data_IF_899491179661
#
_entry.id   IF_899491179661
#
_cell.length_a   1.000
_cell.length_b   1.000
_cell.length_c   1.000
_cell.angle_alpha   90.00
_cell.angle_beta   90.00
_cell.angle_gamma   90.00
#
_symmetry.space_group_name_H-M   'P 1'
#
loop_
_entity.id
_entity.type
_entity.pdbx_description
1 polymer ?
#
# COMPACT_ATOMS: atom_id res chain seq x y z
N UNK A 1 -49.03 4.95 -48.32
CA UNK A 1 -50.81 4.51 -47.99
C UNK A 1 -51.93 5.25 -47.99
N UNK A 2 -52.09 5.44 -49.59
CA UNK A 2 -53.00 6.39 -50.01
C UNK A 2 -54.08 5.33 -51.17
N UNK A 3 -55.15 5.72 -50.99
CA UNK A 3 -55.78 5.14 -52.11
C UNK A 3 -55.42 5.73 -53.81
N UNK A 4 -55.98 4.88 -54.57
CA UNK A 4 -55.68 5.82 -55.93
C UNK A 4 -56.70 6.64 -56.07
N UNK A 5 -56.66 7.88 -57.53
CA UNK A 5 -57.69 8.72 -57.58
C UNK A 5 -59.01 8.37 -58.44
N UNK A 6 -58.81 6.67 -58.15
CA UNK A 6 -60.79 6.12 -58.43
C UNK A 6 -61.20 5.09 -58.30
N UNK A 7 -60.27 5.28 -56.84
CA UNK A 7 -60.64 4.43 -55.81
C UNK A 7 -62.94 4.40 -55.39
N UNK A 8 -62.78 3.09 -55.59
CA UNK A 8 -64.89 2.59 -55.10
C UNK A 8 -65.56 3.19 -56.45
N UNK A 9 -65.07 3.82 -57.75
CA UNK A 9 -65.61 4.71 -59.57
C UNK A 9 -66.36 3.84 -59.84
N UNK A 10 -67.56 4.02 -60.03
CA UNK A 10 -68.38 3.12 -60.98
C UNK A 10 -68.39 3.52 -62.38
N UNK A 11 -68.09 4.81 -62.76
CA UNK A 11 -67.82 4.84 -64.01
C UNK A 11 -66.59 5.33 -64.59
N UNK A 12 -65.22 5.10 -63.67
CA UNK A 12 -64.13 5.94 -64.05
C UNK A 12 -63.11 6.50 -63.61
N UNK A 13 -64.06 7.59 -63.23
CA UNK A 13 -63.70 9.26 -63.34
C UNK A 13 -63.16 9.08 -61.83
N UNK A 14 -62.12 9.96 -61.50
CA UNK A 14 -61.63 10.29 -59.97
C UNK A 14 -62.34 10.86 -59.11
N UNK A 15 -62.58 9.98 -57.67
CA UNK A 15 -63.01 10.06 -56.81
C UNK A 15 -62.80 10.63 -55.59
N UNK A 16 -61.13 10.70 -55.69
CA UNK A 16 -60.66 11.21 -54.79
C UNK A 16 -59.40 11.98 -55.91
N UNK A 17 -59.22 13.57 -55.44
CA UNK A 17 -58.91 15.01 -55.96
C UNK A 17 -58.07 15.23 -54.76
N UNK A 18 -56.40 15.39 -55.59
CA UNK A 18 -55.53 15.82 -54.47
C UNK A 18 -55.93 17.78 -54.37
N UNK A 19 -55.77 18.52 -53.45
CA UNK A 19 -55.48 19.78 -53.11
C UNK A 19 -54.29 20.11 -52.48
N UNK A 20 -53.22 21.18 -53.51
CA UNK A 20 -53.71 21.15 -54.80
C UNK A 20 -53.75 20.72 -56.02
N UNK A 21 -54.75 20.35 -57.24
CA UNK A 21 -54.97 19.38 -58.20
C UNK A 21 -53.32 18.58 -58.92
N UNK A 22 -53.43 17.55 -59.24
CA UNK A 22 -52.24 17.21 -60.18
C UNK A 22 -51.33 16.47 -58.99
N UNK A 23 -51.57 16.58 -57.92
CA UNK A 23 -50.90 15.54 -57.22
C UNK A 23 -51.22 14.51 -57.09
N UNK A 24 -49.96 13.17 -57.44
CA UNK A 24 -49.79 11.76 -57.84
C UNK A 24 -50.27 11.13 -56.31
N UNK A 25 -51.06 10.71 -56.42
CA UNK A 25 -51.69 9.52 -55.05
C UNK A 25 -52.26 8.25 -55.67
N UNK A 26 -52.15 7.46 -54.64
CA UNK A 26 -52.10 5.85 -54.78
C UNK A 26 -51.28 5.37 -55.76
N UNK A 27 -50.01 5.52 -55.55
CA UNK A 27 -48.50 5.02 -56.02
C UNK A 27 -48.42 3.35 -55.32
N UNK A 28 -47.67 2.46 -56.14
CA UNK A 28 -47.69 1.29 -55.26
C UNK A 28 -46.23 0.49 -55.98
N UNK A 29 -44.86 1.34 -56.01
CA UNK A 29 -43.62 0.94 -56.09
C UNK A 29 -43.05 0.71 -55.19
N UNK A 30 -43.49 1.52 -53.99
CA UNK A 30 -42.11 1.54 -52.95
C UNK A 30 -43.16 1.97 -51.93
N UNK A 31 -42.98 2.40 -50.70
CA UNK A 31 -43.26 2.87 -49.13
C UNK A 31 -42.64 4.58 -49.37
N UNK A 32 -43.47 5.46 -49.18
CA UNK A 32 -43.10 6.61 -49.40
C UNK A 32 -42.30 7.22 -48.20
N UNK A 33 -41.41 8.48 -48.33
CA UNK A 33 -40.59 8.47 -47.71
C UNK A 33 -41.43 9.03 -46.14
N UNK A 34 -42.64 9.35 -46.37
CA UNK A 34 -43.75 9.59 -44.90
C UNK A 34 -44.05 8.35 -44.40
N UNK A 35 -44.48 7.19 -44.90
CA UNK A 35 -44.91 5.93 -44.75
C UNK A 35 -43.64 5.17 -43.40
N UNK A 36 -42.00 5.66 -44.43
CA UNK A 36 -40.66 4.70 -43.77
C UNK A 36 -41.26 5.67 -42.70
N UNK A 37 -40.81 6.88 -42.78
CA UNK A 37 -40.87 8.00 -41.51
C UNK A 37 -41.85 7.65 -39.89
N UNK A 38 -43.47 7.27 -40.64
CA UNK A 38 -44.39 6.65 -39.73
C UNK A 38 -44.03 5.58 -38.78
N UNK A 39 -43.60 4.50 -39.74
CA UNK A 39 -43.16 3.26 -39.44
C UNK A 39 -41.93 3.35 -38.54
N UNK A 40 -41.02 4.24 -38.33
CA UNK A 40 -39.66 4.58 -37.47
C UNK A 40 -40.57 5.43 -36.63
N UNK A 41 -41.03 5.96 -36.77
CA UNK A 41 -41.62 6.66 -35.53
C UNK A 41 -42.34 5.86 -34.39
N UNK A 42 -43.36 4.56 -35.30
CA UNK A 42 -43.59 3.72 -34.16
C UNK A 42 -42.94 2.95 -33.81
N UNK A 43 -41.76 2.63 -34.46
CA UNK A 43 -40.91 1.49 -34.21
C UNK A 43 -39.51 2.01 -34.69
N UNK A 44 -39.16 3.09 -33.60
CA UNK A 44 -37.76 3.14 -33.90
C UNK A 44 -36.62 2.07 -33.82
N UNK A 45 -35.80 2.13 -35.01
CA UNK A 45 -34.93 1.40 -34.68
C UNK A 45 -34.16 1.18 -33.46
N UNK A 46 -33.88 -0.50 -32.92
CA UNK A 46 -33.23 -0.48 -32.05
C UNK A 46 -31.70 0.14 -32.09
N UNK A 47 -31.61 1.63 -31.32
CA UNK A 47 -30.01 2.11 -31.03
C UNK A 47 -29.56 0.83 -30.79
N UNK A 48 -28.38 0.11 -31.21
CA UNK A 48 -27.75 -0.84 -30.77
C UNK A 48 -27.24 -0.51 -30.10
N UNK A 49 -26.74 -1.32 -28.69
CA UNK A 49 -26.03 -0.72 -27.18
C UNK A 49 -24.59 -0.31 -27.60
N UNK A 50 -24.81 0.95 -27.15
CA UNK A 50 -23.90 1.88 -27.18
C UNK A 50 -22.82 0.52 -25.90
N UNK A 51 -21.69 0.11 -26.81
CA UNK A 51 -20.53 -0.55 -25.69
C UNK A 51 -19.91 0.85 -25.37
N UNK A 52 -19.17 0.66 -24.41
CA UNK A 52 -18.44 1.80 -23.41
C UNK A 52 -17.06 1.52 -22.92
N UNK A 53 -15.95 1.55 -23.42
CA UNK A 53 -14.91 1.61 -22.34
C UNK A 53 -14.74 1.86 -21.02
N UNK A 54 -14.83 0.73 -20.15
CA UNK A 54 -15.09 0.25 -18.88
C UNK A 54 -13.55 0.20 -17.86
N UNK A 55 -12.87 0.93 -17.51
CA UNK A 55 -11.42 0.33 -16.77
C UNK A 55 -11.76 -0.16 -15.75
N UNK A 56 -11.00 -1.59 -14.92
CA UNK A 56 -10.80 -1.82 -13.73
C UNK A 56 -10.22 -1.82 -13.42
N UNK A 57 -8.96 -0.72 -12.34
CA UNK A 57 -7.67 -0.83 -12.58
C UNK A 57 -7.58 -0.82 -10.84
N UNK A 58 -6.21 -1.06 -10.32
CA UNK A 58 -5.52 -1.10 -8.94
C UNK A 58 -4.67 0.13 -8.71
N UNK A 59 -4.73 0.46 -7.59
CA UNK A 59 -3.67 0.87 -6.85
C UNK A 59 -2.77 0.42 -5.42
N UNK A 60 -1.51 -0.14 -5.64
CA UNK A 60 -0.70 0.14 -6.67
C UNK A 60 -1.11 -0.73 -8.01
N UNK A 61 -0.36 -0.87 -8.70
CA UNK A 61 -1.17 -1.18 -10.17
C UNK A 61 -0.92 -3.02 -10.23
N UNK A 62 -1.50 -3.47 -11.12
CA UNK A 62 -0.75 -5.08 -11.34
C UNK A 62 -1.58 -6.32 -10.17
N UNK A 63 -2.32 -5.45 -9.13
CA UNK A 63 -3.52 -6.21 -8.12
C UNK A 63 -4.43 -7.31 -8.94
N UNK A 64 -4.42 -8.68 -8.43
CA UNK A 64 -5.72 -9.40 -8.79
C UNK A 64 -6.45 -8.71 -8.34
N UNK A 65 -7.40 -8.39 -9.39
CA UNK A 65 -9.05 -7.74 -9.07
C UNK A 65 -9.88 -9.28 -9.70
N UNK A 66 -11.13 -9.11 -8.85
CA UNK A 66 -12.44 -10.08 -9.95
C UNK A 66 -12.84 -9.20 -10.30
N UNK A 67 -13.34 -9.87 -11.81
CA UNK A 67 -14.67 -8.85 -12.40
C UNK A 67 -15.83 -9.85 -12.75
N UNK A 68 -16.76 -10.06 -12.43
CA UNK A 68 -17.89 -11.30 -12.55
C UNK A 68 -17.25 -12.67 -12.19
N UNK A 69 -16.57 -12.08 -10.88
CA UNK A 69 -15.87 -13.97 -10.56
C UNK A 69 -15.00 -14.19 -10.89
N UNK A 70 -14.73 -13.28 -12.43
CA UNK A 70 -12.97 -14.28 -12.94
C UNK A 70 -11.92 -12.80 -12.24
N UNK A 71 -10.97 -13.89 -11.82
CA UNK A 71 -9.62 -13.21 -11.46
C UNK A 71 -9.20 -12.37 -12.22
N UNK A 72 -8.54 -11.41 -12.52
CA UNK A 72 -7.38 -10.34 -13.61
C UNK A 72 -6.83 -9.96 -13.19
N UNK A 73 -6.25 -9.44 -13.46
CA UNK A 73 -4.84 -8.16 -13.45
C UNK A 73 -5.11 -7.02 -13.64
N UNK A 74 -5.26 -5.74 -12.88
CA UNK A 74 -5.37 -4.84 -13.27
C UNK A 74 -4.19 -3.94 -13.85
N UNK A 75 -3.83 -2.82 -14.68
CA UNK A 75 -5.70 -2.56 -15.45
C UNK A 75 -5.91 -3.31 -16.12
N UNK A 76 -7.17 -3.51 -16.38
CA UNK A 76 -8.19 -4.17 -17.70
C UNK A 76 -9.07 -2.99 -17.81
N UNK A 77 -9.08 -3.05 -19.40
CA UNK A 77 -10.13 -2.40 -19.85
C UNK A 77 -11.55 -3.22 -20.69
N UNK A 78 -12.36 -3.31 -20.50
CA UNK A 78 -13.89 -4.13 -21.26
C UNK A 78 -14.56 -3.15 -21.82
N UNK A 79 -15.27 -3.32 -23.09
CA UNK A 79 -16.06 -2.77 -23.97
C UNK A 79 -17.64 -3.10 -23.18
N UNK A 80 -18.14 -2.86 -22.36
CA UNK A 80 -19.39 -3.07 -21.91
C UNK A 80 -20.67 -1.85 -22.47
N UNK A 81 -22.02 -3.05 -22.30
CA UNK A 81 -23.14 -1.68 -22.50
C UNK A 81 -23.36 -0.55 -21.62
N UNK A 82 -23.75 -0.21 -21.69
CA UNK A 82 -24.22 1.13 -21.16
C UNK A 82 -25.53 1.19 -20.60
N UNK A 83 -25.52 1.22 -19.02
CA UNK A 83 -26.63 0.88 -18.16
C UNK A 83 -26.73 -0.96 -17.52
N UNK A 84 -25.38 -1.86 -18.21
CA UNK A 84 -25.35 -2.82 -17.70
C UNK A 84 -24.22 -2.90 -16.38
N UNK A 85 -24.85 -3.69 -15.27
CA UNK A 85 -24.58 -3.84 -13.88
C UNK A 85 -23.38 -5.25 -13.81
N UNK A 86 -22.16 -4.61 -13.37
CA UNK A 86 -21.09 -6.04 -13.26
C UNK A 86 -20.71 -6.06 -11.84
N UNK A 87 -20.07 -6.98 -11.60
CA UNK A 87 -19.64 -7.22 -9.76
C UNK A 87 -18.28 -7.35 -10.22
N UNK A 88 -17.69 -5.93 -8.74
CA UNK A 88 -16.66 -6.16 -9.15
C UNK A 88 -16.15 -6.13 -7.63
N UNK A 89 -14.97 -7.21 -7.24
CA UNK A 89 -14.33 -7.53 -6.11
C UNK A 89 -12.72 -7.15 -5.85
N UNK A 90 -11.84 -6.74 -5.10
CA UNK A 90 -11.12 -6.23 -4.54
C UNK A 90 -10.04 -6.94 -3.40
N UNK A 91 -10.12 -8.21 -3.41
CA UNK A 91 -9.69 -8.78 -2.79
C UNK A 91 -8.68 -8.64 -1.94
N UNK A 92 -8.11 -9.19 -0.57
CA UNK A 92 -6.74 -8.16 0.38
C UNK A 92 -6.16 -9.87 0.05
N UNK A 93 -4.56 -9.44 -0.54
CA UNK A 93 -3.97 -10.64 -0.63
C UNK A 93 -2.72 -10.44 0.21
N UNK A 94 -2.32 -11.91 0.83
CA UNK A 94 -0.89 -11.67 1.17
C UNK A 94 0.02 -12.49 0.39
N UNK A 95 1.28 -12.38 0.28
CA UNK A 95 2.36 -12.81 -0.46
C UNK A 95 3.18 -13.09 0.33
N UNK A 96 3.72 -13.85 1.45
CA UNK A 96 4.99 -14.15 2.21
C UNK A 96 5.23 -12.99 3.52
N UNK A 97 6.18 -12.19 2.84
CA UNK A 97 6.67 -10.64 3.35
C UNK A 97 5.50 -9.67 3.38
N UNK A 98 5.14 -9.64 2.24
CA UNK A 98 4.30 -8.49 2.06
C UNK A 98 2.91 -8.91 1.86
N UNK A 99 1.86 -7.83 1.56
CA UNK A 99 0.38 -7.80 1.92
C UNK A 99 0.00 -6.70 0.88
N UNK A 100 -1.27 -6.94 1.13
CA UNK A 100 -1.81 -5.42 0.40
C UNK A 100 -3.65 -5.71 0.96
N UNK A 101 -3.65 -4.85 1.59
CA UNK A 101 -5.21 -4.46 2.47
C UNK A 101 -6.16 -3.76 1.40
N UNK A 102 -7.02 -4.26 0.87
CA UNK A 102 -7.86 -3.53 0.09
C UNK A 102 -8.37 -2.30 1.39
N UNK A 103 -8.53 -1.42 0.92
CA UNK A 103 -9.25 0.31 1.37
C UNK A 103 -10.36 0.74 0.92
N UNK A 104 -10.52 1.13 -0.42
CA UNK A 104 -11.28 1.80 -1.10
C UNK A 104 -11.55 1.56 -2.56
N UNK A 105 -12.91 1.53 -2.96
CA UNK A 105 -12.80 1.99 -4.39
C UNK A 105 -13.01 3.18 -4.73
N UNK A 106 -12.33 3.94 -5.90
CA UNK A 106 -12.79 5.41 -6.08
C UNK A 106 -14.14 5.65 -6.39
N UNK A 107 -15.05 4.87 -6.43
CA UNK A 107 -16.23 5.43 -6.33
C UNK A 107 -16.84 4.95 -4.74
N UNK A 108 -16.06 4.94 -3.66
CA UNK A 108 -16.39 4.36 -2.44
C UNK A 108 -17.27 2.91 -2.10
N UNK A 109 -17.22 2.34 -3.17
CA UNK A 109 -18.15 0.95 -3.09
C UNK A 109 -17.90 0.33 -1.80
N UNK A 110 -18.22 -1.10 -1.24
CA UNK A 110 -17.70 -1.94 -0.79
C UNK A 110 -16.85 -2.55 -1.41
N UNK A 111 -15.66 -3.44 -0.16
CA UNK A 111 -14.59 -4.25 -1.04
C UNK A 111 -15.26 -5.44 -2.31
N UNK A 112 -16.17 -5.89 -2.37
CA UNK A 112 -17.12 -5.88 -3.16
C UNK A 112 -18.40 -6.12 -3.69
N UNK A 113 -19.01 -4.98 -4.90
CA UNK A 113 -19.95 -4.94 -5.23
C UNK A 113 -20.46 -4.33 -6.16
N UNK A 114 -21.67 -4.03 -7.01
CA UNK A 114 -21.82 -3.95 -8.55
C UNK A 114 -21.22 -2.13 -8.61
N UNK A 115 -20.85 -2.26 -10.16
CA UNK A 115 -20.93 -1.21 -10.66
C UNK A 115 -21.95 -1.04 -12.14
N UNK A 116 -22.08 0.19 -12.29
CA UNK A 116 -23.22 0.45 -13.18
C UNK A 116 -22.77 1.03 -14.09
N UNK A 117 -22.51 0.74 -15.78
CA UNK A 117 -21.71 1.25 -16.48
C UNK A 117 -22.41 2.60 -17.29
N UNK A 118 -21.45 3.80 -17.13
CA UNK A 118 -22.01 5.21 -17.57
C UNK A 118 -22.05 4.98 -19.27
N UNK A 119 -22.80 5.88 -19.63
CA UNK A 119 -22.86 6.66 -21.09
C UNK A 119 -21.84 6.83 -21.71
N UNK A 120 -20.69 7.45 -21.22
CA UNK A 120 -18.89 7.90 -21.53
C UNK A 120 -18.07 6.74 -20.59
N UNK A 121 -17.17 6.53 -21.18
CA UNK A 121 -15.89 5.75 -20.87
C UNK A 121 -15.43 6.41 -19.68
N UNK A 122 -15.25 5.36 -18.56
CA UNK A 122 -14.78 5.42 -17.06
C UNK A 122 -13.98 4.94 -16.75
N UNK A 123 -13.55 5.08 -15.57
CA UNK A 123 -12.51 4.08 -14.45
C UNK A 123 -12.95 3.78 -13.10
N UNK A 124 -13.28 2.80 -12.64
CA UNK A 124 -12.69 2.19 -11.34
C UNK A 124 -11.76 1.44 -11.04
N UNK A 125 -10.58 2.26 -9.27
CA UNK A 125 -9.77 2.33 -9.04
C UNK A 125 -9.97 1.73 -7.39
N UNK A 126 -9.49 0.09 -7.92
CA UNK A 126 -9.17 -0.11 -5.62
C UNK A 126 -7.91 0.65 -5.64
N UNK A 127 -7.98 0.89 -4.23
CA UNK A 127 -6.71 1.27 -3.46
C UNK A 127 -6.32 0.19 -2.59
N UNK A 128 -5.62 0.18 -2.43
CA UNK A 128 -4.87 -1.00 -1.43
C UNK A 128 -3.61 -0.24 -0.57
N UNK A 129 -3.46 -0.23 0.91
CA UNK A 129 -2.50 -0.25 1.60
C UNK A 129 -1.37 -1.72 1.56
N UNK A 130 -0.54 -0.72 1.14
CA UNK A 130 0.87 -1.97 1.23
C UNK A 130 1.01 -2.12 2.68
N UNK A 131 1.90 -3.12 3.10
CA UNK A 131 2.27 -3.79 4.03
C UNK A 131 3.37 -4.78 4.00
N UNK A 132 4.56 -4.38 4.71
CA UNK A 132 5.53 -5.27 4.89
C UNK A 132 5.67 -5.94 6.42
N UNK A 133 6.45 -7.33 6.71
CA UNK A 133 6.62 -7.84 7.92
C UNK A 133 7.99 -6.98 8.05
N UNK A 134 7.88 -6.78 9.66
CA UNK A 134 9.01 -6.66 10.32
C UNK A 134 9.30 -7.71 11.53
N UNK A 135 10.21 -8.79 11.31
CA UNK A 135 10.20 -9.87 12.72
C UNK A 135 11.86 -8.85 13.09
N UNK A 136 11.88 -9.11 14.75
CA UNK A 136 12.95 -8.73 15.24
C UNK A 136 13.05 -9.63 16.34
N UNK A 137 14.18 -10.42 16.67
CA UNK A 137 14.59 -11.56 17.39
C UNK A 137 15.94 -11.23 18.15
N UNK A 138 16.78 -11.34 19.28
CA UNK A 138 17.74 -11.44 20.00
C UNK A 138 18.42 -13.00 19.60
N UNK A 139 19.68 -12.89 19.25
CA UNK A 139 21.09 -13.83 18.82
C UNK A 139 20.87 -14.89 20.24
N UNK A 140 20.72 -14.09 20.93
CA UNK A 140 20.99 -14.87 22.70
C UNK A 140 19.88 -14.46 23.71
N UNK A 141 18.86 -14.66 23.60
CA UNK A 141 17.76 -14.38 24.90
C UNK A 141 18.29 -14.22 25.96
N UNK A 142 19.50 -14.79 26.59
CA UNK A 142 19.80 -14.50 27.82
C UNK A 142 20.31 -13.70 28.47
N UNK A 143 20.72 -12.94 27.40
CA UNK A 143 22.06 -11.64 27.35
C UNK A 143 21.20 -10.52 26.63
N UNK A 144 20.15 -10.36 26.24
CA UNK A 144 19.36 -9.41 26.32
C UNK A 144 17.97 -9.61 25.12
N UNK A 145 16.93 -8.69 24.87
CA UNK A 145 15.73 -9.20 24.28
C UNK A 145 16.04 -8.00 22.82
N UNK A 146 14.86 -7.66 21.86
CA UNK A 146 14.70 -6.77 20.95
C UNK A 146 13.00 -6.78 21.13
N UNK A 147 12.81 -5.46 21.17
CA UNK A 147 11.82 -4.75 20.98
C UNK A 147 11.52 -3.94 19.63
N UNK A 148 9.94 -3.82 19.73
CA UNK A 148 9.46 -3.05 18.41
C UNK A 148 8.50 -1.88 18.97
N UNK A 149 8.52 -0.62 18.73
CA UNK A 149 7.75 0.31 18.88
C UNK A 149 7.46 1.33 17.24
N UNK A 150 5.99 1.42 17.11
CA UNK A 150 4.89 0.72 17.48
C UNK A 150 5.06 -0.77 17.32
N UNK A 151 4.16 -1.37 18.15
CA UNK A 151 3.97 -3.35 17.99
C UNK A 151 3.29 -3.08 17.28
N UNK A 152 3.10 -4.34 15.74
CA UNK A 152 2.07 -4.50 15.01
C UNK A 152 1.72 -6.32 15.54
N UNK A 153 0.67 -6.32 15.95
CA UNK A 153 -0.05 -7.36 16.49
C UNK A 153 -0.29 -8.84 15.38
N UNK A 154 0.97 -8.60 14.16
CA UNK A 154 0.85 -9.75 13.39
C UNK A 154 1.86 -9.39 12.48
N UNK A 155 2.78 -8.63 13.26
CA UNK A 155 4.32 -8.38 12.68
C UNK A 155 4.17 -7.63 11.60
N UNK A 156 3.07 -6.68 10.76
CA UNK A 156 3.00 -6.29 9.64
C UNK A 156 2.29 -4.88 9.92
N UNK A 157 3.66 -4.17 9.07
CA UNK A 157 3.37 -2.31 9.16
C UNK A 157 3.21 -1.94 8.06
N UNK A 158 2.52 -0.88 8.02
CA UNK A 158 2.13 0.08 6.40
C UNK A 158 3.57 0.83 6.02
N UNK A 159 3.89 0.75 4.40
CA UNK A 159 4.83 0.73 3.92
C UNK A 159 5.21 2.36 4.70
N UNK A 160 6.61 2.77 5.03
CA UNK A 160 6.74 3.79 5.02
C UNK A 160 6.92 4.23 6.41
N UNK A 161 6.17 3.06 7.56
CA UNK A 161 6.12 3.23 8.84
C UNK A 161 7.47 3.62 9.31
N UNK A 162 7.88 4.41 10.56
CA UNK A 162 9.03 4.11 10.95
C UNK A 162 8.64 3.43 11.90
N UNK A 163 9.46 2.84 12.57
CA UNK A 163 9.59 1.35 13.21
C UNK A 163 11.28 1.79 14.46
N UNK A 164 10.96 2.44 15.84
CA UNK A 164 11.63 1.85 16.60
C UNK A 164 12.15 0.49 17.22
N UNK A 165 13.23 0.06 16.74
CA UNK A 165 13.73 -1.22 17.31
C UNK A 165 14.35 -1.30 18.35
N UNK A 166 14.64 -1.56 19.69
CA UNK A 166 15.18 -1.49 20.90
C UNK A 166 16.25 -2.89 21.39
N UNK A 167 17.22 -2.97 21.24
CA UNK A 167 17.84 -4.00 21.92
C UNK A 167 18.02 -3.80 23.32
N UNK A 168 17.68 -4.45 24.04
CA UNK A 168 17.78 -4.56 25.92
C UNK A 168 18.49 -5.12 26.34
N UNK A 169 19.79 -4.99 26.45
CA UNK A 169 20.42 -5.95 27.23
C UNK A 169 20.50 -6.50 28.72
N UNK A 170 20.63 -7.68 29.01
CA UNK A 170 20.00 -8.34 30.28
C UNK A 170 21.48 -9.04 31.17
N UNK A 171 21.71 -8.60 32.24
CA UNK A 171 22.97 -9.06 33.05
C UNK A 171 24.22 -8.49 32.54
N UNK A 172 25.51 -8.99 32.39
CA UNK A 172 26.35 -8.83 31.58
C UNK A 172 26.49 -8.30 30.07
N UNK A 173 25.23 -8.83 29.90
CA UNK A 173 25.13 -8.71 28.04
C UNK A 173 24.97 -7.27 27.82
N UNK A 174 25.37 -7.04 26.28
CA UNK A 174 25.57 -6.17 25.86
C UNK A 174 25.35 -5.64 24.00
N UNK A 175 24.65 -5.15 23.63
CA UNK A 175 24.34 -5.35 22.02
C UNK A 175 25.73 -5.13 21.32
N UNK A 176 26.48 -6.28 20.78
CA UNK A 176 27.67 -6.27 19.32
C UNK A 176 27.01 -5.32 18.41
N UNK A 177 26.08 -5.88 17.87
CA UNK A 177 25.40 -5.17 15.99
C UNK A 177 24.28 -5.63 15.99
N UNK A 178 23.46 -5.03 14.79
CA UNK A 178 22.43 -5.26 14.47
C UNK A 178 22.66 -6.43 12.89
N UNK A 179 22.18 -7.85 12.61
CA UNK A 179 21.61 -7.87 11.32
C UNK A 179 20.39 -8.13 11.20
N UNK A 180 20.40 -7.82 9.82
CA UNK A 180 19.08 -7.76 8.94
C UNK A 180 18.75 -6.11 8.67
N UNK A 181 19.71 -5.27 9.08
CA UNK A 181 19.24 -3.90 9.15
C UNK A 181 21.46 -3.21 8.89
N UNK A 182 21.09 -2.33 8.54
CA UNK A 182 22.59 -1.54 8.27
C UNK A 182 22.26 -0.24 9.12
N UNK A 183 22.37 -0.83 10.47
CA UNK A 183 22.89 0.55 11.67
C UNK A 183 23.83 0.32 12.76
N UNK A 184 24.30 1.57 13.44
CA UNK A 184 25.02 1.50 14.31
C UNK A 184 24.94 0.45 15.36
N UNK A 185 25.83 -0.17 16.41
CA UNK A 185 25.57 -0.73 17.66
C UNK A 185 24.75 -0.01 18.59
N UNK A 186 23.55 1.03 18.25
CA UNK A 186 23.04 1.53 19.34
C UNK A 186 21.86 1.59 19.54
N UNK A 187 21.16 1.47 20.64
CA UNK A 187 19.79 1.62 20.66
C UNK A 187 19.07 2.31 21.47
N UNK A 188 17.56 2.92 21.30
CA UNK A 188 17.40 2.60 19.85
C UNK A 188 17.70 2.45 18.63
N UNK A 189 17.33 1.94 17.68
CA UNK A 189 17.90 2.39 15.99
C UNK A 189 16.24 2.73 15.55
N UNK A 190 16.21 3.54 14.60
CA UNK A 190 14.61 3.51 13.60
C UNK A 190 15.33 3.20 12.47
N UNK A 191 13.52 2.31 12.29
CA UNK A 191 13.64 1.56 10.86
C UNK A 191 12.77 2.19 9.89
N UNK A 192 12.36 2.42 9.12
CA UNK A 192 11.40 2.96 8.09
C UNK A 192 11.31 1.64 7.45
N UNK A 193 9.98 1.27 7.05
CA UNK A 193 9.28 -0.33 6.80
C UNK A 193 9.16 0.24 5.30
N UNK A 194 10.12 0.13 4.28
CA UNK A 194 9.34 0.24 2.80
C UNK A 194 9.94 -1.02 2.11
N UNK A 195 10.63 -2.24 3.30
CA UNK A 195 10.46 -3.34 2.79
C UNK A 195 10.37 -4.70 3.60
N UNK A 196 10.77 -6.15 3.49
CA UNK A 196 10.03 -6.92 4.84
C UNK A 196 11.63 -6.68 5.07
N UNK A 197 11.65 -6.87 6.77
CA UNK A 197 13.29 -7.00 7.71
C UNK A 197 12.32 -8.43 8.51
N UNK A 198 14.16 -8.74 8.82
CA UNK A 198 14.39 -9.85 9.63
C UNK A 198 15.27 -9.15 10.32
N UNK A 199 15.50 -8.71 11.57
CA UNK A 199 15.95 -7.79 12.37
C UNK A 199 16.55 -8.95 13.54
N UNK A 200 17.78 -9.03 13.64
CA UNK A 200 18.76 -9.92 14.93
C UNK A 200 19.34 -8.90 15.60
N UNK A 201 18.86 -8.48 16.97
CA UNK A 201 19.84 -7.66 17.92
C UNK A 201 21.03 -9.41 18.43
N UNK A 202 22.27 -8.65 17.95
CA UNK A 202 23.19 -9.80 18.51
C UNK A 202 24.06 -9.08 19.89
N UNK A 203 23.64 -9.70 20.67
CA UNK A 203 23.90 -9.85 22.03
C UNK A 203 25.75 -10.63 22.38
N UNK A 204 26.15 -9.94 23.02
CA UNK A 204 26.93 -10.81 23.77
C UNK A 204 27.65 -10.69 24.93
N UNK A 205 28.20 -11.38 25.58
CA UNK A 205 28.76 -10.82 27.02
C UNK A 205 29.81 -9.80 27.22
N UNK A 206 29.23 -8.86 27.37
CA UNK A 206 30.26 -7.64 28.27
C UNK A 206 31.70 -8.34 28.81
N UNK A 207 32.68 -7.81 28.84
CA UNK A 207 33.90 -7.77 30.05
C UNK A 207 34.73 -6.53 30.23
N UNK A 208 35.22 -6.12 31.18
CA UNK A 208 36.03 -4.73 31.74
C UNK A 208 36.89 -5.28 32.36
N UNK A 209 38.47 -5.47 31.63
CA UNK A 209 39.40 -4.87 32.84
C UNK A 209 40.35 -3.90 32.31
N UNK A 210 40.88 -3.79 33.37
CA UNK A 210 41.47 -2.41 33.73
C UNK A 210 43.33 -2.76 34.19
N UNK A 211 44.34 -1.93 33.47
CA UNK A 211 45.64 -1.46 33.76
C UNK A 211 46.25 -0.23 33.92
N UNK A 212 47.13 -0.48 34.76
CA UNK A 212 47.44 -1.26 36.10
C UNK A 212 46.61 -1.27 37.04
N UNK A 213 46.29 -1.84 37.80
CA UNK A 213 45.60 -2.03 38.98
C UNK A 213 45.88 -1.82 40.84
N UNK A 214 47.07 -1.18 40.33
CA UNK A 214 48.02 -0.58 41.61
C UNK A 214 48.63 0.64 41.40
N UNK A 215 48.50 1.64 41.50
CA UNK A 215 49.06 2.95 40.82
C UNK A 215 49.59 3.53 42.80
N UNK A 216 51.31 4.16 42.76
CA UNK A 216 51.53 4.22 44.15
C UNK A 216 51.37 6.05 43.78
N UNK A 217 50.79 6.91 44.28
CA UNK A 217 50.78 8.15 44.58
C UNK A 217 51.56 9.09 45.75
N UNK A 218 51.80 10.06 45.14
CA UNK A 218 52.78 10.73 46.84
C UNK A 218 51.87 11.41 47.48
N UNK A 219 52.45 11.74 49.12
CA UNK A 219 51.53 12.54 49.74
C UNK A 219 50.90 13.66 49.23
N UNK A 220 51.56 14.54 48.35
CA UNK A 220 51.11 15.69 48.00
C UNK A 220 49.75 15.61 46.85
N UNK A 221 49.45 14.39 46.90
CA UNK A 221 48.94 14.04 45.28
C UNK A 221 48.90 13.92 44.01
N UNK A 222 48.63 13.75 42.96
CA UNK A 222 48.71 13.69 42.04
C UNK A 222 47.52 13.06 40.73
N UNK A 223 47.51 13.69 39.32
CA UNK A 223 47.08 12.49 38.27
C UNK A 223 47.66 11.64 37.91
N UNK A 224 47.20 10.41 37.36
CA UNK A 224 47.10 9.75 37.05
C UNK A 224 46.16 8.16 35.82
N UNK A 225 46.78 8.02 35.70
CA UNK A 225 45.92 6.62 34.88
C UNK A 225 45.94 5.81 34.66
N UNK A 226 44.52 5.38 34.44
CA UNK A 226 44.36 3.19 34.20
C UNK A 226 43.76 3.25 32.91
N UNK A 227 44.77 2.54 31.78
CA UNK A 227 43.87 1.69 30.91
C UNK A 227 42.55 0.74 31.18
N UNK A 228 41.32 1.05 30.16
CA UNK A 228 40.23 -0.06 30.80
C UNK A 228 40.27 -0.26 29.59
N UNK A 229 39.97 -1.71 29.44
CA UNK A 229 40.01 -2.17 28.18
C UNK A 229 38.48 -2.78 28.25
N UNK A 230 37.36 -2.66 26.88
CA UNK A 230 36.13 -3.18 27.68
C UNK A 230 36.04 -3.85 25.89
N UNK A 231 34.70 -4.82 25.79
CA UNK A 231 34.32 -5.48 25.29
C UNK A 231 33.59 -4.46 24.20
N UNK A 232 34.21 -4.34 22.65
CA UNK A 232 33.25 -3.11 21.68
C UNK A 232 31.73 -3.46 21.23
N UNK A 233 31.36 -2.45 22.00
CA UNK A 233 30.06 -2.25 22.23
C UNK A 233 29.26 -2.35 23.06
N UNK A 234 30.20 -3.08 24.81
CA UNK A 234 29.44 -2.36 25.91
C UNK A 234 30.49 -0.84 26.25
N UNK A 235 29.26 -0.22 26.48
CA UNK A 235 29.28 0.36 27.47
C UNK A 235 29.69 0.44 29.33
N UNK A 236 30.67 1.16 29.63
CA UNK A 236 30.92 1.14 30.92
C UNK A 236 30.97 2.75 31.69
N UNK A 237 31.39 2.59 33.02
CA UNK A 237 31.31 4.06 33.71
C UNK A 237 32.53 3.83 34.88
N UNK A 238 33.11 4.33 34.90
CA UNK A 238 34.29 4.61 36.13
C UNK A 238 33.35 5.08 37.12
N UNK A 239 33.36 4.54 38.61
CA UNK A 239 32.86 5.31 39.89
C UNK A 239 34.12 5.18 41.01
N UNK A 240 34.49 6.05 41.76
CA UNK A 240 35.33 6.28 42.67
C UNK A 240 34.88 6.25 44.06
N UNK A 241 35.19 4.98 45.03
CA UNK A 241 34.94 4.82 46.20
C UNK A 241 34.82 5.58 47.25
N UNK A 242 36.30 6.03 47.33
CA UNK A 242 36.62 7.19 48.12
C UNK A 242 36.49 8.61 47.52
N UNK A 243 36.29 9.41 48.29
CA UNK A 243 36.23 10.93 48.45
C UNK A 243 36.89 11.56 48.13
N UNK A 244 38.53 10.89 48.59
CA UNK A 244 39.83 12.19 48.01
C UNK A 244 40.49 11.29 46.20
N UNK A 245 39.73 10.73 45.70
CA UNK A 245 39.50 10.45 43.86
C UNK A 245 38.81 11.11 43.35
N UNK A 246 39.02 12.04 42.31
CA UNK A 246 38.31 12.50 41.77
C UNK A 246 38.22 11.86 39.99
N UNK A 247 37.38 10.97 39.35
CA UNK A 247 37.47 10.90 37.90
C UNK A 247 37.61 11.80 36.97
N UNK A 248 38.61 12.21 36.66
CA UNK A 248 38.64 13.46 35.22
C UNK A 248 38.04 12.84 34.27
N UNK A 249 38.12 11.82 33.50
CA UNK A 249 37.56 10.86 32.25
C UNK A 249 37.56 9.79 32.71
N UNK A 250 35.95 9.58 31.56
CA UNK A 250 36.39 7.68 31.42
C UNK A 250 34.27 7.69 30.89
N UNK A 251 33.98 7.49 29.84
CA UNK A 251 32.51 7.21 29.58
C UNK A 251 33.12 6.91 28.35
N UNK A 252 34.05 6.40 27.42
CA UNK A 252 34.37 5.10 26.56
C UNK A 252 35.76 4.20 26.62
N UNK A 253 35.70 2.94 26.10
CA UNK A 253 36.56 2.69 26.13
C UNK A 253 38.12 3.45 25.22
N UNK A 254 39.30 3.14 26.75
CA UNK A 254 40.46 4.59 26.48
C UNK A 254 40.93 4.88 28.08
N UNK A 255 41.85 5.26 27.93
CA UNK A 255 42.37 5.71 29.46
C UNK A 255 41.33 6.50 30.52
N UNK A 256 41.00 6.42 31.64
CA UNK A 256 40.52 6.68 32.78
C UNK A 256 41.38 7.69 33.56
N UNK A 257 41.40 8.39 33.46
CA UNK A 257 42.44 9.91 34.31
C UNK A 257 41.67 10.16 35.58
N UNK A 258 42.79 10.00 36.88
CA UNK A 258 42.17 10.64 38.22
C UNK A 258 43.10 11.42 38.67
N UNK A 259 42.70 12.05 39.58
CA UNK A 259 43.04 13.46 40.09
C UNK A 259 42.90 12.72 42.14
N UNK A 260 44.15 12.57 42.68
CA UNK A 260 44.42 12.61 43.87
C UNK A 260 44.12 13.93 44.85
N UNK A 261 43.76 14.46 45.58
CA UNK A 261 43.81 15.34 46.71
C UNK A 261 43.35 15.38 48.12
#
# INVERSE_FOLDING_TARGET
MHYRSTAFSINGLPTIVSIPDGIAIGQRTALSAGDIAGVRSMYPPSVPPSTVAYTVASNPSGRQLAVDGITVTAPVTYQWTAGTVHSVSAPSSTADTTRYLFKTWSDAGAQTHSVTVPASATAITANFQKQYSLTSASSNTALGSVGNSPVAADTFYNEGTAVSVTGTPVGAGCLASWSGVSAPPSTPISVNVNLPYSITGNFQTGSVSAAPLLVSIPPAGATSTVTVTATTGCGWTATSNASWITITSGTSSGTVSFSVG
#
